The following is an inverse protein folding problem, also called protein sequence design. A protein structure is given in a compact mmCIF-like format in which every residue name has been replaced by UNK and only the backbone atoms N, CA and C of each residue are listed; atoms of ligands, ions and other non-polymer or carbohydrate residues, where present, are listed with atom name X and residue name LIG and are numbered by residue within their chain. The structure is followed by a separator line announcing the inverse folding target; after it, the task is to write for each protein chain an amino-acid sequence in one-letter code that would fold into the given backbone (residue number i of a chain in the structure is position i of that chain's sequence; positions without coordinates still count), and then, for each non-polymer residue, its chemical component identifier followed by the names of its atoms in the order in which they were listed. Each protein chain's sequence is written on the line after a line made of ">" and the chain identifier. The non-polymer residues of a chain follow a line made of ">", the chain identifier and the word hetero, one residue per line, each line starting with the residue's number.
data_IF_228919818856
#
_entry.id   IF_228919818856
#
_cell.length_a   1.000
_cell.length_b   1.000
_cell.length_c   1.000
_cell.angle_alpha   90.00
_cell.angle_beta   90.00
_cell.angle_gamma   90.00
#
_symmetry.space_group_name_H-M   'P 1'
#
loop_
_entity.id
_entity.type
_entity.pdbx_description
1 polymer ?
#
# COMPACT_ATOMS: atom_id res chain seq x y z
N UNK A 1 11.01 -20.13 25.47
CA UNK A 1 10.11 -19.52 26.44
C UNK A 1 9.00 -18.36 25.22
N UNK A 2 8.02 -18.73 24.57
CA UNK A 2 7.53 -18.25 23.55
C UNK A 2 6.50 -16.93 24.43
N UNK A 3 6.93 -15.72 24.05
CA UNK A 3 6.59 -14.46 24.59
C UNK A 3 4.99 -14.38 24.51
N UNK A 4 4.22 -14.11 24.83
CA UNK A 4 2.65 -13.83 25.22
C UNK A 4 2.94 -13.12 24.38
N UNK A 5 3.37 -12.25 23.35
CA UNK A 5 3.19 -11.19 23.19
C UNK A 5 3.24 -10.68 21.94
N UNK A 6 3.89 -12.10 20.94
CA UNK A 6 3.53 -12.14 19.62
C UNK A 6 2.66 -11.62 18.47
N UNK A 7 1.71 -12.22 19.18
CA UNK A 7 0.04 -12.38 18.85
C UNK A 7 -0.24 -10.53 19.00
N UNK A 8 -0.07 -10.30 19.62
CA UNK A 8 -0.47 -8.98 20.07
C UNK A 8 0.54 -7.68 18.97
N UNK A 9 2.31 -8.02 18.73
CA UNK A 9 2.55 -7.32 17.86
C UNK A 9 1.93 -7.25 16.69
N UNK A 10 1.68 -8.30 16.06
CA UNK A 10 0.98 -8.49 15.01
C UNK A 10 0.08 -7.77 14.37
N UNK A 11 -1.17 -8.12 15.82
CA UNK A 11 -2.46 -7.46 15.83
C UNK A 11 -2.54 -5.81 15.79
N UNK A 12 -1.17 -5.29 16.25
CA UNK A 12 -1.04 -3.83 16.28
C UNK A 12 -0.32 -3.88 14.72
N UNK A 13 0.28 -4.46 13.99
CA UNK A 13 0.50 -3.93 13.17
C UNK A 13 -0.47 -3.92 12.03
N UNK A 14 -1.44 -4.85 11.90
CA UNK A 14 -2.03 -5.23 10.86
C UNK A 14 -3.39 -3.71 11.72
N UNK A 15 -3.25 -3.61 12.54
CA UNK A 15 -4.18 -2.19 12.85
C UNK A 15 -3.53 -0.74 12.78
N UNK A 16 -1.99 -0.92 12.76
CA UNK A 16 -1.57 0.51 11.97
C UNK A 16 -1.23 0.59 10.21
N UNK A 17 -1.70 -0.70 9.87
CA UNK A 17 -1.85 -0.98 8.28
C UNK A 17 -3.03 -0.85 8.06
N UNK A 18 -4.06 -0.93 8.75
CA UNK A 18 -5.52 -0.58 8.52
C UNK A 18 -5.81 0.98 8.97
N UNK A 19 -5.31 1.61 9.87
CA UNK A 19 -5.48 3.06 10.26
C UNK A 19 -4.38 3.74 10.36
N UNK A 20 -4.86 5.02 10.26
CA UNK A 20 -3.74 6.06 10.35
C UNK A 20 -3.27 6.75 9.27
N UNK A 21 -1.57 7.21 9.60
CA UNK A 21 -0.76 7.41 8.49
C UNK A 21 -0.56 6.51 7.32
N UNK A 22 -0.46 5.28 7.44
CA UNK A 22 -0.01 4.56 6.22
C UNK A 22 -0.57 4.77 5.06
N UNK A 23 -2.65 4.34 4.95
CA UNK A 23 -2.92 4.43 4.24
C UNK A 23 -2.98 5.74 3.35
N UNK A 24 -2.94 7.18 4.50
CA UNK A 24 -2.56 7.95 3.96
C UNK A 24 -1.35 8.28 2.85
N UNK A 25 -0.32 8.10 3.36
CA UNK A 25 1.36 7.98 2.50
C UNK A 25 1.03 7.35 1.32
N UNK A 26 0.05 6.18 1.76
CA UNK A 26 0.11 5.38 0.26
C UNK A 26 -1.03 5.91 -0.66
N UNK A 27 -2.11 6.64 -0.51
CA UNK A 27 -3.09 7.25 -1.64
C UNK A 27 -2.31 8.76 -1.61
N UNK A 28 -1.56 9.25 -1.25
CA UNK A 28 -0.86 10.00 -1.31
C UNK A 28 0.42 9.71 -2.25
N UNK A 29 1.15 8.56 -2.00
CA UNK A 29 2.26 8.52 -3.29
C UNK A 29 1.33 7.76 -4.78
N UNK A 30 0.43 7.44 -4.58
CA UNK A 30 -0.85 6.85 -6.12
C UNK A 30 -1.59 8.55 -6.55
N UNK A 31 -1.59 9.22 -5.82
CA UNK A 31 -2.17 10.17 -6.31
C UNK A 31 -0.53 10.86 -7.19
N UNK A 32 0.36 10.83 -7.11
CA UNK A 32 1.37 11.87 -7.35
C UNK A 32 2.10 10.39 -8.64
N UNK A 33 1.88 9.35 -8.21
CA UNK A 33 2.33 8.85 -9.12
C UNK A 33 1.96 7.32 -9.90
N UNK A 34 0.43 7.07 -9.67
CA UNK A 34 -0.52 6.15 -10.61
C UNK A 34 -0.57 6.65 -12.13
N UNK A 35 -1.13 8.06 -11.94
CA UNK A 35 -1.08 8.79 -13.40
C UNK A 35 0.21 8.57 -14.53
N UNK A 36 0.62 8.22 -14.17
CA UNK A 36 2.90 8.01 -14.70
C UNK A 36 2.73 6.70 -14.63
N UNK A 37 2.03 5.78 -14.16
CA UNK A 37 2.53 3.84 -14.39
C UNK A 37 1.50 3.53 -15.98
N UNK A 38 2.20 3.71 -16.75
CA UNK A 38 1.54 3.30 -17.69
C UNK A 38 1.19 1.91 -18.30
N UNK A 39 2.28 1.14 -17.62
CA UNK A 39 1.87 -0.44 -18.04
C UNK A 39 1.04 -0.99 -16.81
N UNK A 40 -0.13 -1.49 -17.49
CA UNK A 40 -1.06 -2.84 -16.51
C UNK A 40 -0.22 -3.77 -16.07
N UNK A 41 -1.08 -4.23 -15.72
CA UNK A 41 -0.34 -6.00 -14.92
C UNK A 41 -0.36 -6.71 -15.68
N UNK A 42 -1.16 -6.31 -16.91
CA UNK A 42 -0.76 -7.49 -18.24
C UNK A 42 -0.46 -7.03 -19.29
N UNK A 43 0.34 -5.98 -19.32
CA UNK A 43 1.25 -5.05 -20.52
C UNK A 43 2.41 -5.96 -20.24
N UNK A 44 2.97 -6.90 -21.38
CA UNK A 44 3.89 -7.56 -22.31
C UNK A 44 5.23 -6.69 -21.93
N UNK A 45 5.17 -5.03 -22.36
CA UNK A 45 6.28 -3.97 -22.22
C UNK A 45 6.23 -3.42 -20.79
N UNK A 46 6.91 -3.85 -20.11
CA UNK A 46 6.91 -2.94 -18.67
C UNK A 46 8.08 -1.90 -18.89
N UNK A 47 7.53 -0.72 -18.48
CA UNK A 47 8.25 0.54 -18.88
C UNK A 47 9.37 0.70 -17.55
N UNK A 48 10.36 1.00 -17.51
CA UNK A 48 11.79 1.03 -16.60
C UNK A 48 11.23 2.07 -15.61
N UNK A 49 10.29 3.15 -15.81
CA UNK A 49 9.53 3.86 -14.84
C UNK A 49 8.89 3.27 -13.98
N UNK A 50 8.21 2.54 -14.80
CA UNK A 50 6.89 1.56 -13.71
C UNK A 50 7.66 0.57 -12.59
N UNK A 51 8.94 0.19 -13.00
CA UNK A 51 9.30 -0.13 -11.99
C UNK A 51 9.97 0.48 -11.28
N UNK A 52 10.83 1.47 -11.49
CA UNK A 52 11.27 2.75 -10.46
C UNK A 52 10.51 3.30 -9.51
N UNK A 53 9.20 3.61 -9.71
CA UNK A 53 8.14 3.97 -9.07
C UNK A 53 7.63 2.48 -7.93
N UNK A 54 7.76 1.36 -8.74
CA UNK A 54 8.15 0.13 -7.74
C UNK A 54 9.00 0.27 -6.77
N UNK A 55 10.11 0.39 -6.68
CA UNK A 55 10.93 0.52 -5.95
C UNK A 55 10.59 1.86 -5.38
N UNK A 56 10.45 2.76 -5.49
CA UNK A 56 9.88 3.79 -4.65
C UNK A 56 9.05 3.87 -3.65
N UNK A 57 8.08 2.59 -3.78
CA UNK A 57 6.95 2.25 -3.23
C UNK A 57 7.55 1.80 -2.17
N UNK A 58 8.06 0.56 -2.91
CA UNK A 58 8.68 -0.71 -1.66
C UNK A 58 9.39 0.52 -0.35
N UNK A 59 10.45 1.06 -0.95
CA UNK A 59 11.30 2.40 0.08
C UNK A 59 10.26 3.18 1.25
N UNK A 60 9.01 3.52 0.21
CA UNK A 60 8.30 3.95 1.48
C UNK A 60 7.38 3.12 2.25
N UNK A 61 6.71 1.84 1.59
CA UNK A 61 6.72 1.01 2.64
C UNK A 61 7.72 0.22 3.82
N UNK A 62 8.99 0.55 3.67
CA UNK A 62 9.60 0.06 4.32
C UNK A 62 10.23 1.25 5.35
N UNK A 63 10.02 2.37 5.25
CA UNK A 63 10.37 3.63 6.18
C UNK A 63 9.32 3.58 7.18
N UNK A 64 7.93 3.02 6.62
CA UNK A 64 6.06 3.29 7.46
C UNK A 64 6.83 2.26 8.38
N UNK A 65 7.46 1.07 8.24
CA UNK A 65 7.22 -0.12 9.02
C UNK A 65 8.58 0.13 9.61
N UNK A 66 9.32 0.49 9.61
CA UNK A 66 10.38 1.13 10.20
C UNK A 66 10.36 2.10 11.40
N UNK A 67 9.52 2.87 10.86
CA UNK A 67 8.93 3.94 12.37
C UNK A 67 7.78 3.21 13.17
N UNK A 68 7.13 2.00 12.55
CA UNK A 68 6.30 0.75 13.39
C UNK A 68 7.36 0.20 14.29
N UNK A 69 7.97 0.13 13.79
CA UNK A 69 8.86 -1.20 14.81
C UNK A 69 9.78 -0.34 15.73
N UNK A 70 10.12 1.41 15.45
CA UNK A 70 10.87 1.89 16.48
C UNK A 70 9.66 2.63 17.30
N UNK A 71 8.53 2.56 16.91
CA UNK A 71 7.05 2.86 17.94
C UNK A 71 7.06 2.43 18.95
N UNK A 72 7.07 0.56 18.57
CA UNK A 72 6.88 -0.50 19.42
C UNK A 72 8.40 -0.96 19.84
N UNK A 73 9.22 -0.44 20.16
CA UNK A 73 10.73 0.03 20.77
C UNK A 73 11.27 -1.15 20.39
N UNK A 74 11.30 -1.79 19.04
CA UNK A 74 11.92 -2.87 18.84
C UNK A 74 12.89 -3.02 17.95
N UNK A 75 13.93 -3.65 18.20
CA UNK A 75 14.86 -3.62 16.62
C UNK A 75 14.61 -4.53 15.79
N UNK A 76 15.07 -4.60 14.08
CA UNK A 76 14.18 -4.85 12.97
C UNK A 76 14.60 -6.07 13.14
N UNK A 77 15.87 -7.35 13.58
CA UNK A 77 16.13 -8.19 14.56
C UNK A 77 14.99 -9.24 15.18
N UNK A 78 14.67 -8.46 15.94
CA UNK A 78 13.42 -8.53 16.90
C UNK A 78 12.15 -9.06 15.63
N UNK A 79 11.43 -7.83 15.25
CA UNK A 79 10.32 -8.09 14.41
C UNK A 79 10.74 -8.98 13.74
N UNK A 80 11.80 -8.98 13.22
CA UNK A 80 12.16 -10.37 11.95
C UNK A 80 11.69 -11.29 12.49
N UNK A 81 12.15 -11.95 13.88
CA UNK A 81 11.54 -12.69 14.65
C UNK A 81 10.84 -12.86 14.71
N UNK A 82 9.91 -12.23 15.74
CA UNK A 82 8.28 -11.87 15.99
C UNK A 82 7.17 -12.45 14.79
N UNK A 83 7.48 -12.05 13.28
CA UNK A 83 7.16 -12.26 12.34
C UNK A 83 7.41 -13.60 11.68
N UNK A 84 8.38 -14.09 12.21
CA UNK A 84 8.76 -15.72 11.07
C UNK A 84 8.07 -16.36 12.61
N UNK A 85 8.24 -16.36 14.17
CA UNK A 85 7.37 -17.06 14.99
C UNK A 85 6.03 -17.06 14.58
N UNK A 86 5.41 -15.74 14.56
CA UNK A 86 3.91 -15.65 14.27
C UNK A 86 3.16 -16.57 12.82
N UNK A 87 4.23 -16.49 12.08
CA UNK A 87 3.69 -17.37 10.98
C UNK A 87 3.99 -19.03 11.03
N UNK A 88 5.01 -19.01 12.18
CA UNK A 88 5.00 -20.89 12.48
C UNK A 88 4.05 -20.79 13.71
N UNK A 89 3.28 -20.22 14.28
CA UNK A 89 2.49 -20.48 15.52
C UNK A 89 1.11 -20.28 14.88
N UNK A 90 0.72 -19.52 14.00
CA UNK A 90 -0.77 -19.48 13.50
C UNK A 90 -1.19 -19.01 12.26
N UNK A 91 -1.91 -19.55 11.36
CA UNK A 91 -2.14 -19.70 10.00
C UNK A 91 -2.84 -18.47 9.63
N UNK A 92 -3.94 -17.96 10.33
CA UNK A 92 -4.14 -16.60 10.00
C UNK A 92 -3.05 -15.52 10.18
N UNK A 93 -2.04 -15.95 10.94
CA UNK A 93 -1.10 -14.67 11.05
C UNK A 93 0.06 -14.60 9.76
N UNK A 94 -0.04 -16.10 9.59
CA UNK A 94 1.01 -16.45 8.53
C UNK A 94 0.28 -15.76 7.30
N UNK A 95 -1.03 -16.32 6.86
CA UNK A 95 -1.71 -15.85 5.80
C UNK A 95 -2.03 -14.37 5.87
N UNK A 96 -2.05 -13.44 6.60
CA UNK A 96 -1.33 -12.28 6.62
C UNK A 96 -0.61 -11.03 6.33
N UNK A 97 0.72 -12.13 6.72
CA UNK A 97 1.79 -12.03 6.77
C UNK A 97 2.35 -11.85 5.14
N UNK A 98 1.65 -13.21 4.57
CA UNK A 98 2.10 -13.76 3.00
C UNK A 98 0.93 -12.80 2.69
N UNK A 99 -0.17 -12.02 2.82
CA UNK A 99 -1.15 -11.58 1.87
C UNK A 99 -0.71 -10.03 1.77
N UNK A 100 0.24 -9.64 2.78
CA UNK A 100 0.91 -8.24 3.31
C UNK A 100 1.90 -7.83 2.42
N UNK A 101 2.96 -9.09 2.10
CA UNK A 101 4.04 -9.02 1.60
C UNK A 101 3.37 -8.84 -0.19
N UNK A 102 2.56 -10.50 -0.38
CA UNK A 102 1.91 -10.00 -1.76
C UNK A 102 1.31 -8.55 -2.21
N UNK A 103 1.10 -8.25 -1.49
CA UNK A 103 0.12 -6.93 -1.44
C UNK A 103 1.70 -5.96 -2.50
N UNK A 104 3.04 -6.26 -2.22
CA UNK A 104 3.48 -5.07 -1.98
C UNK A 104 4.45 -5.68 -3.39
N UNK A 105 4.21 -7.12 -3.78
CA UNK A 105 4.56 -7.64 -4.92
C UNK A 105 4.42 -6.31 -6.19
N UNK A 106 5.72 -6.83 -7.14
CA UNK A 106 5.09 -5.87 -8.32
C UNK A 106 3.67 -5.93 -9.03
N UNK A 107 3.55 -6.91 -9.15
CA UNK A 107 2.11 -7.28 -10.33
C UNK A 107 0.38 -6.63 -9.22
N UNK A 108 0.71 -7.02 -8.06
CA UNK A 108 -0.48 -5.95 -7.22
C UNK A 108 -0.24 -4.45 -7.09
N UNK A 109 0.94 -3.99 -7.03
CA UNK A 109 1.25 -2.39 -7.09
C UNK A 109 0.83 -2.05 -8.48
N UNK A 110 1.38 -2.73 -9.69
CA UNK A 110 0.65 -2.40 -11.43
C UNK A 110 -0.76 -2.46 -10.68
N UNK A 111 -1.67 -3.65 -10.04
CA UNK A 111 -2.96 -3.41 -10.77
C UNK A 111 -3.42 -2.08 -9.47
N UNK A 112 -2.80 -2.25 -8.52
CA UNK A 112 -3.41 -0.93 -7.32
C UNK A 112 -3.33 0.43 -8.48
N UNK A 113 -2.11 0.73 -8.72
CA UNK A 113 -1.70 1.76 -9.56
C UNK A 113 -2.86 2.23 -10.76
N UNK A 114 -2.56 0.94 -11.51
CA UNK A 114 -3.82 1.23 -12.68
C UNK A 114 -5.27 1.33 -12.46
N UNK A 115 -5.98 1.02 -11.29
CA UNK A 115 -6.83 0.81 -11.09
C UNK A 115 -7.64 2.47 -10.13
N UNK A 116 -6.62 2.45 -9.58
CA UNK A 116 -6.55 4.06 -9.37
C UNK A 116 -6.64 4.83 -10.18
N UNK A 117 -5.61 4.89 -11.43
CA UNK A 117 -5.52 5.62 -12.10
C UNK A 117 -6.90 5.89 -13.34
N UNK A 118 -7.38 4.47 -13.37
CA UNK A 118 -8.92 4.68 -13.88
C UNK A 118 -9.47 5.83 -13.37
N UNK A 119 -9.59 5.16 -11.75
CA UNK A 119 -10.71 6.46 -10.91
C UNK A 119 -10.51 7.42 -10.98
N UNK A 120 -9.52 7.97 -10.77
CA UNK A 120 -9.05 9.48 -10.88
C UNK A 120 -9.62 9.89 -12.61
N UNK A 121 -9.15 9.00 -13.93
CA UNK A 121 -9.86 9.67 -14.94
C UNK A 121 -11.04 9.60 -14.59
N UNK A 122 -12.04 9.00 -14.50
CA UNK A 122 -13.39 9.03 -14.10
C UNK A 122 -14.05 10.00 -13.31
N UNK A 123 -13.43 10.31 -12.39
CA UNK A 123 -13.66 11.47 -11.90
C UNK A 123 -13.67 12.73 -12.19
N UNK A 124 -12.40 12.82 -13.02
CA UNK A 124 -11.93 14.52 -13.65
C UNK A 124 -13.07 14.43 -14.83
N UNK A 125 -13.23 13.14 -15.57
CA UNK A 125 -14.30 13.15 -16.33
C UNK A 125 -15.76 13.70 -16.40
N UNK A 126 -16.18 13.25 -14.92
CA UNK A 126 -17.43 13.98 -14.64
C UNK A 126 -17.60 14.66 -13.79
N UNK A 127 -16.67 15.33 -13.31
CA UNK A 127 -16.49 17.10 -12.58
C UNK A 127 -16.67 17.72 -13.64
N UNK A 128 -16.21 17.64 -14.54
CA UNK A 128 -16.11 18.58 -16.27
C UNK A 128 -17.83 19.05 -16.80
N UNK A 129 -18.45 18.09 -16.13
CA UNK A 129 -20.16 18.17 -16.56
C UNK A 129 -21.50 19.29 -16.15
N UNK A 130 -21.02 19.56 -14.98
CA UNK A 130 -21.75 20.17 -13.46
C UNK A 130 -21.29 21.83 -14.05
N UNK A 131 -20.87 22.17 -14.84
CA UNK A 131 -20.64 23.63 -15.30
C UNK A 131 -21.19 24.35 -15.83
N UNK A 132 -22.26 23.57 -17.00
CA UNK A 132 -22.85 23.75 -17.86
C UNK A 132 -24.30 24.89 -18.29
N UNK A 133 -25.09 25.00 -17.03
CA UNK A 133 -26.36 25.64 -17.32
C UNK A 133 -26.67 26.47 -15.73
N UNK A 134 -26.57 27.48 -16.09
CA UNK A 134 -27.90 29.05 -15.53
C UNK A 134 -26.77 29.98 -16.22
N UNK A 135 -27.14 31.02 -17.57
CA UNK A 135 -26.85 31.89 -18.05
C UNK A 135 -28.11 32.04 -18.94
N UNK A 136 -29.49 32.15 -18.85
CA UNK A 136 -30.32 33.44 -19.75
C UNK A 136 -31.56 33.14 -18.79
N UNK A 137 -31.96 34.38 -18.01
CA UNK A 137 -33.38 35.20 -17.74
C UNK A 137 -33.09 36.28 -17.93
N UNK A 138 -33.83 37.11 -19.21
CA UNK A 138 -33.56 37.86 -19.67
C UNK A 138 -35.47 37.83 -19.83
#
# INVERSE_FOLDING_TARGET
>A
MGDENTPDIILRLADYLGQGDFASHIEAFLDEYATKVKAGPSSEEHDHESHDIHLKFIALTEKLLEGFVKEEGLSNEEFKAICSEAQSRDEVSANFLEALIASWEYPTFLSLAHDYAEEMKEREEKGEEEDGEESEND
#
